data_IF_054205481249
#
_entry.id   IF_054205481249
#
_cell.length_a   1.000
_cell.length_b   1.000
_cell.length_c   1.000
_cell.angle_alpha   90.00
_cell.angle_beta   90.00
_cell.angle_gamma   90.00
#
_symmetry.space_group_name_H-M   'P 1'
#
loop_
_entity.id
_entity.type
_entity.pdbx_description
1 polymer ?
#
# COMPACT_ATOMS: atom_id res chain seq x y z
N UNK A 1 -5.92 -6.80 7.16
CA UNK A 1 -6.40 -7.19 8.05
C UNK A 1 -5.84 -8.52 9.02
N UNK A 2 -5.87 -9.02 9.86
CA UNK A 2 -5.06 -9.86 10.25
C UNK A 2 -4.99 -11.42 9.18
N UNK A 3 -3.99 -12.15 8.97
CA UNK A 3 -4.75 -12.89 7.81
C UNK A 3 -5.20 -12.93 6.41
N UNK A 4 -4.67 -11.23 6.11
CA UNK A 4 -5.22 -11.21 4.78
C UNK A 4 -4.10 -11.28 3.48
N UNK A 5 -4.06 -12.00 3.13
CA UNK A 5 -3.55 -12.83 1.80
C UNK A 5 -2.64 -11.46 1.36
N UNK A 6 -1.63 -11.57 0.21
CA UNK A 6 -1.04 -10.72 -0.45
C UNK A 6 -1.69 -10.31 -1.52
N UNK A 7 -2.31 -11.03 -2.76
CA UNK A 7 -3.58 -11.46 -3.45
C UNK A 7 -4.25 -10.28 -3.32
N UNK A 8 -5.43 -10.47 -2.04
CA UNK A 8 -6.41 -9.85 -1.49
C UNK A 8 -5.63 -8.61 -1.41
N UNK A 9 -5.31 -8.00 -0.45
CA UNK A 9 -4.37 -6.32 -0.49
C UNK A 9 -4.08 -6.13 -1.69
N UNK A 10 -3.64 -6.62 -3.02
CA UNK A 10 -3.12 -6.18 -4.46
C UNK A 10 -4.92 -6.27 -5.42
N UNK A 11 -5.43 -7.04 -5.15
CA UNK A 11 -6.58 -6.41 -5.49
C UNK A 11 -7.89 -5.47 -4.85
N UNK A 12 -7.64 -5.27 -4.00
CA UNK A 12 -7.94 -3.96 -3.13
C UNK A 12 -7.35 -3.08 -3.56
N UNK A 13 -6.22 -2.78 -3.94
CA UNK A 13 -5.41 -1.80 -4.33
C UNK A 13 -5.91 -1.48 -5.76
N UNK A 14 -5.74 -2.34 -7.07
CA UNK A 14 -6.27 -2.09 -7.92
C UNK A 14 -7.65 -1.83 -7.82
N UNK A 15 -8.69 -2.17 -7.49
CA UNK A 15 -10.13 -2.17 -7.40
C UNK A 15 -10.00 -0.07 -6.91
N UNK A 16 -9.44 0.09 -6.23
CA UNK A 16 -9.70 1.46 -5.51
C UNK A 16 -9.15 2.46 -6.74
N UNK A 17 -7.99 1.88 -7.46
CA UNK A 17 -7.15 2.59 -8.39
C UNK A 17 -7.88 2.64 -9.09
N UNK A 18 -8.58 1.63 -9.98
CA UNK A 18 -9.87 1.43 -10.98
C UNK A 18 -10.85 2.26 -10.77
N UNK A 19 -11.30 2.87 -9.69
CA UNK A 19 -12.04 3.98 -9.14
C UNK A 19 -11.50 5.48 -9.20
N UNK A 20 -10.24 5.38 -9.61
CA UNK A 20 -9.43 6.97 -9.44
C UNK A 20 -9.06 7.32 -8.63
N UNK A 21 -8.98 7.04 -7.48
CA UNK A 21 -8.67 7.13 -5.97
C UNK A 21 -7.47 6.75 -5.76
N UNK A 22 -6.46 7.57 -4.51
CA UNK A 22 -5.72 7.54 -4.33
C UNK A 22 -5.62 6.33 -3.28
N UNK A 23 -4.29 5.83 -3.51
CA UNK A 23 -4.31 4.46 -2.54
C UNK A 23 -3.31 4.77 -1.20
N UNK A 24 -3.56 4.81 -0.17
CA UNK A 24 -2.83 4.95 0.95
C UNK A 24 -2.46 3.67 1.95
N UNK A 25 -1.35 3.37 1.99
CA UNK A 25 -1.66 1.60 2.81
C UNK A 25 -1.79 2.64 4.01
N UNK A 26 -2.79 0.99 4.68
CA UNK A 26 -2.87 1.54 6.25
C UNK A 26 -2.35 0.57 6.84
N UNK A 27 -1.12 0.52 8.10
CA UNK A 27 -0.46 -0.53 8.32
C UNK A 27 -1.66 -0.88 10.11
N UNK A 28 -2.16 -2.59 9.81
CA UNK A 28 -2.74 -3.00 10.81
C UNK A 28 -1.58 -2.47 12.27
N UNK A 29 -2.37 -1.65 13.28
CA UNK A 29 -1.85 -1.66 14.41
C UNK A 29 -2.57 -2.39 16.11
N UNK A 30 -2.31 -3.33 16.45
CA UNK A 30 -3.06 -4.02 17.62
C UNK A 30 -2.63 -3.11 18.70
N UNK A 31 -3.70 -2.67 19.40
CA UNK A 31 -4.14 -1.79 20.03
C UNK A 31 -3.68 -2.29 21.37
N UNK A 32 -2.78 -1.68 22.19
CA UNK A 32 -3.20 -2.30 23.99
C UNK A 32 -4.48 -2.25 24.48
N UNK A 33 -4.85 -3.50 25.09
CA UNK A 33 -6.25 -3.83 25.45
C UNK A 33 -7.41 -3.98 24.81
N UNK A 34 -6.75 -4.62 23.39
CA UNK A 34 -7.62 -4.99 22.60
C UNK A 34 -7.38 -6.14 22.08
N UNK A 35 -8.64 -7.23 21.81
CA UNK A 35 -8.39 -8.60 21.47
C UNK A 35 -7.45 -8.99 20.39
N UNK A 36 -7.34 -8.02 19.55
CA UNK A 36 -5.94 -8.15 18.95
C UNK A 36 -5.02 -8.23 19.32
N UNK A 37 -4.57 -7.37 19.96
CA UNK A 37 -3.28 -7.44 20.96
C UNK A 37 -3.12 -8.73 21.89
N UNK A 38 -3.80 -9.06 22.60
CA UNK A 38 -4.10 -10.31 23.01
C UNK A 38 -3.35 -11.33 22.09
N UNK A 39 -4.26 -11.29 20.86
CA UNK A 39 -3.65 -12.55 19.91
C UNK A 39 -2.33 -11.87 19.14
N UNK A 40 -1.99 -10.73 18.97
CA UNK A 40 -0.32 -10.60 18.90
C UNK A 40 0.58 -11.04 19.52
N UNK A 41 0.23 -11.19 21.19
CA UNK A 41 1.16 -11.73 21.93
C UNK A 41 0.94 -13.41 21.89
N UNK A 42 -0.54 -13.84 21.65
CA UNK A 42 -0.34 -15.35 21.54
C UNK A 42 0.39 -15.51 20.31
N UNK A 43 0.09 -15.14 19.61
CA UNK A 43 0.70 -15.71 18.12
C UNK A 43 2.34 -15.55 18.06
N UNK A 44 3.07 -15.16 18.67
CA UNK A 44 4.65 -14.79 18.72
C UNK A 44 4.45 -13.13 18.11
N UNK A 45 3.62 -12.44 17.41
CA UNK A 45 3.75 -11.54 16.64
C UNK A 45 4.45 -9.87 17.45
N UNK A 46 3.78 -10.54 18.76
CA UNK A 46 4.79 -9.02 19.44
C UNK A 46 5.55 -10.05 21.38
N UNK A 47 5.83 -9.61 21.66
CA UNK A 47 6.34 -9.81 23.45
C UNK A 47 5.30 -9.55 24.21
N UNK A 48 5.43 -10.18 25.21
CA UNK A 48 3.87 -9.58 26.21
C UNK A 48 3.80 -8.02 26.90
N UNK A 49 4.86 -7.41 27.35
CA UNK A 49 5.47 -5.96 26.81
C UNK A 49 5.90 -5.49 25.78
N UNK A 50 5.32 -5.23 24.78
CA UNK A 50 6.16 -4.62 23.48
C UNK A 50 6.10 -2.69 23.83
N UNK A 51 7.41 -2.66 23.78
CA UNK A 51 7.41 -1.14 23.23
C UNK A 51 6.12 -0.68 22.70
N UNK A 52 5.74 0.54 23.10
CA UNK A 52 4.69 1.00 22.26
C UNK A 52 5.10 1.46 20.59
N UNK A 53 6.82 1.84 20.49
CA UNK A 53 7.09 2.20 19.58
C UNK A 53 7.36 0.75 18.66
N UNK A 54 7.69 -0.39 18.81
CA UNK A 54 7.23 -1.23 17.97
C UNK A 54 5.96 -1.63 16.89
N UNK A 55 5.39 -1.10 17.83
CA UNK A 55 3.91 -0.92 16.86
C UNK A 55 3.78 0.08 15.72
N UNK A 56 4.92 0.83 16.04
CA UNK A 56 4.94 2.21 14.58
C UNK A 56 5.17 1.52 13.43
N UNK A 57 3.78 2.15 11.99
CA UNK A 57 4.23 1.80 10.94
C UNK A 57 5.53 1.50 9.90
N UNK A 58 6.50 2.63 10.67
CA UNK A 58 7.30 2.41 10.14
C UNK A 58 8.54 1.40 10.73
N UNK A 59 8.59 1.06 12.09
CA UNK A 59 9.19 0.22 12.58
C UNK A 59 8.34 -1.48 12.52
N UNK A 60 7.48 -1.21 12.95
CA UNK A 60 6.42 -3.06 12.71
C UNK A 60 6.92 -4.00 11.15
N UNK A 61 7.11 -3.41 10.32
CA UNK A 61 7.69 -4.12 9.34
C UNK A 61 9.45 -4.84 9.05
N UNK A 62 9.93 -4.06 10.07
CA UNK A 62 11.09 -4.08 9.84
C UNK A 62 11.62 -5.53 11.63
N UNK A 63 10.77 -5.03 12.27
CA UNK A 63 10.88 -5.80 13.91
C UNK A 63 10.35 -7.51 13.47
N UNK A 64 9.65 -7.66 12.71
CA UNK A 64 9.41 -9.35 12.16
C UNK A 64 10.42 -9.88 11.43
N UNK A 65 10.76 -9.42 9.98
CA UNK A 65 11.43 -10.18 9.26
C UNK A 65 11.73 -9.67 8.28
N UNK A 66 12.99 -10.03 7.55
CA UNK A 66 13.40 -9.31 6.00
C UNK A 66 12.45 -9.27 5.14
N UNK A 67 11.99 -10.68 5.17
CA UNK A 67 11.06 -10.49 4.12
C UNK A 67 9.41 -9.98 4.14
N UNK A 68 9.09 -9.55 5.59
CA UNK A 68 7.89 -8.79 5.63
C UNK A 68 7.85 -7.39 5.60
N UNK A 69 9.44 -6.67 5.65
CA UNK A 69 9.81 -5.40 5.21
C UNK A 69 9.46 -5.58 4.12
N UNK A 70 9.82 -6.59 2.94
CA UNK A 70 10.25 -6.39 1.43
C UNK A 70 9.27 -6.26 1.21
N UNK A 71 8.20 -7.58 1.45
CA UNK A 71 6.73 -7.57 0.83
C UNK A 71 5.84 -6.21 1.63
N UNK A 72 6.10 -5.35 2.52
CA UNK A 72 5.20 -4.15 2.39
C UNK A 72 5.85 -2.88 1.30
N UNK A 73 7.66 -2.78 1.58
CA UNK A 73 8.44 -2.14 0.57
C UNK A 73 7.41 -2.23 -0.86
N UNK A 74 7.62 -3.68 -1.98
CA UNK A 74 6.92 -3.67 -3.08
C UNK A 74 5.80 -3.17 -3.14
N UNK A 75 4.65 -3.48 -1.99
CA UNK A 75 3.27 -2.75 -2.03
C UNK A 75 3.18 -1.53 -2.19
N UNK A 76 4.14 -0.70 -1.08
CA UNK A 76 3.90 0.36 -0.90
C UNK A 76 4.31 0.87 -2.83
N UNK A 77 5.64 0.46 -3.10
CA UNK A 77 6.00 1.45 -4.58
C UNK A 77 4.65 0.73 -5.24
N UNK A 78 4.69 -0.26 -5.31
CA UNK A 78 3.21 -0.41 -6.41
C UNK A 78 2.22 0.44 -5.78
N UNK A 79 1.67 0.65 -5.19
CA UNK A 79 0.71 1.69 -4.55
C UNK A 79 0.56 3.01 -5.28
N UNK A 80 2.23 3.48 -4.55
CA UNK A 80 3.00 5.01 -4.72
C UNK A 80 3.22 5.00 -7.00
N UNK A 81 3.25 3.83 -7.19
CA UNK A 81 3.39 4.34 -8.80
C UNK A 81 1.81 4.03 -9.58
N UNK A 82 1.06 3.47 -9.10
CA UNK A 82 -0.82 3.55 -9.35
C UNK A 82 -1.16 5.36 -9.11
N UNK A 83 -0.66 5.34 -8.03
CA UNK A 83 -1.04 6.94 -7.52
C UNK A 83 -0.30 7.95 -8.20
N UNK A 84 0.92 7.70 -8.71
CA UNK A 84 1.19 9.05 -9.90
C UNK A 84 0.26 8.72 -11.01
N UNK A 85 -0.28 7.85 -11.50
CA UNK A 85 -1.15 7.82 -12.42
C UNK A 85 -2.33 8.65 -12.73
N UNK A 86 -3.22 8.15 -11.23
CA UNK A 86 -4.17 9.32 -10.65
C UNK A 86 -3.97 10.34 -10.70
N UNK A 87 -3.00 10.98 -9.92
CA UNK A 87 -2.16 12.68 -10.04
C UNK A 87 -1.96 13.27 -11.27
N UNK A 88 -2.04 12.12 -12.18
CA UNK A 88 -1.71 13.08 -13.80
C UNK A 88 -2.58 12.62 -14.45
N UNK A 89 -3.83 12.43 -13.56
CA UNK A 89 -5.05 12.03 -14.63
C UNK A 89 -5.11 10.82 -15.79
N UNK A 90 -4.47 9.97 -15.60
CA UNK A 90 -4.05 8.89 -16.01
C UNK A 90 -4.38 7.69 -15.01
N UNK A 91 -5.53 7.15 -15.42
CA UNK A 91 -6.17 6.05 -14.81
C UNK A 91 -6.03 4.75 -16.38
N UNK A 92 -5.17 4.11 -15.62
CA UNK A 92 -4.85 2.82 -16.35
C UNK A 92 -6.21 1.86 -16.46
N UNK A 93 -6.98 1.99 -16.08
CA UNK A 93 -7.99 1.40 -15.70
C UNK A 93 -9.30 2.22 -16.25
N UNK A 94 -9.45 3.03 -16.84
CA UNK A 94 -10.32 4.35 -18.02
C UNK A 94 -10.03 3.87 -18.69
N UNK A 95 -10.06 3.72 -19.68
CA UNK A 95 -9.34 3.36 -21.76
C UNK A 95 -9.64 4.86 -21.94
N UNK A 96 -10.44 5.95 -21.93
CA UNK A 96 -10.83 7.15 -22.23
C UNK A 96 -9.67 7.88 -21.88
N UNK A 97 -9.44 7.65 -20.37
CA UNK A 97 -8.36 8.45 -19.92
C UNK A 97 -7.02 8.64 -19.72
N UNK A 98 -6.67 7.25 -20.25
CA UNK A 98 -5.18 6.56 -20.55
C UNK A 98 -5.12 7.32 -21.83
N UNK A 99 -6.15 6.91 -22.71
CA UNK A 99 -5.58 7.21 -24.71
C UNK A 99 -5.34 9.02 -24.30
N UNK A 100 -6.26 9.89 -23.54
CA UNK A 100 -6.04 11.11 -23.23
C UNK A 100 -4.86 11.43 -22.85
N UNK A 101 -4.55 10.95 -21.73
CA UNK A 101 -3.18 11.23 -20.96
C UNK A 101 -1.84 11.07 -21.74
N UNK A 102 -1.86 9.72 -22.62
CA UNK A 102 -0.84 9.31 -23.30
C UNK A 102 -0.58 10.21 -24.58
N UNK A 103 -1.66 10.95 -25.13
CA UNK A 103 -1.38 11.33 -26.32
C UNK A 103 -1.40 13.01 -26.14
N UNK A 104 -1.69 12.99 -24.67
CA UNK A 104 -1.37 14.59 -24.40
C UNK A 104 0.03 14.85 -24.21
N UNK A 105 1.12 13.56 -23.07
CA UNK A 105 2.17 13.15 -22.86
C UNK A 105 2.99 12.79 -24.30
N UNK A 106 2.44 12.29 -24.78
CA UNK A 106 3.07 12.36 -26.53
C UNK A 106 3.30 14.04 -27.28
N UNK A 107 2.24 14.80 -27.10
CA UNK A 107 2.49 15.88 -27.47
C UNK A 107 3.58 16.94 -27.18
N UNK A 108 3.55 16.70 -25.70
CA UNK A 108 4.38 17.15 -24.78
C UNK A 108 5.72 16.91 -25.12
N UNK A 109 6.22 15.88 -25.56
CA UNK A 109 7.39 15.65 -26.03
C UNK A 109 8.31 15.72 -27.01
N UNK A 110 7.10 16.13 -28.12
CA UNK A 110 7.26 16.67 -29.01
C UNK A 110 7.46 18.18 -29.69
N UNK A 111 7.13 19.06 -28.49
CA UNK A 111 6.93 20.62 -28.20
C UNK A 111 8.34 20.76 -27.54
N UNK A 112 9.03 19.58 -27.21
CA UNK A 112 10.67 20.52 -26.20
C UNK A 112 11.98 19.81 -27.86
N UNK A 113 11.58 19.68 -28.79
CA UNK A 113 12.39 19.72 -29.78
C UNK A 113 12.29 20.85 -30.91
#
# INVERSE_FOLDING_TARGET
MPNQSIDEVVETILYANSLGVQVRLASFSPIPGTKDYDRAIENGYLPEHPDPLITNKTVIPIYRTREAYERFRTLSQFANMLNEGVRRGMSLFQPADFRQALFKAMDRLRDVD
#
